data_IF_256380948529
#
_entry.id   IF_256380948529
#
_cell.length_a   1.000
_cell.length_b   1.000
_cell.length_c   1.000
_cell.angle_alpha   90.00
_cell.angle_beta   90.00
_cell.angle_gamma   90.00
#
_symmetry.space_group_name_H-M   'P 1'
#
loop_
_entity.id
_entity.type
_entity.pdbx_description
1 polymer ?
#
# COMPACT_ATOMS: atom_id res chain seq x y z
N UNK A 1 -5.91 -10.50 -1.30
CA UNK A 1 -4.65 -10.73 -2.29
C UNK A 1 -3.84 -10.16 -1.60
N UNK A 2 -2.55 -10.80 -1.46
CA UNK A 2 -1.59 -10.07 -0.64
C UNK A 2 -1.19 -8.93 -1.66
N UNK A 3 -0.74 -7.81 -1.52
CA UNK A 3 -0.04 -6.84 -1.64
C UNK A 3 1.33 -7.75 -2.73
N UNK A 4 1.12 -6.93 -4.33
CA UNK A 4 2.01 -7.67 -5.30
C UNK A 4 2.97 -6.79 -5.53
N UNK A 5 4.38 -7.13 -6.04
CA UNK A 5 5.63 -6.50 -6.24
C UNK A 5 5.00 -4.96 -7.00
N UNK A 6 5.38 -4.18 -7.45
CA UNK A 6 5.27 -3.22 -8.29
C UNK A 6 4.35 -2.28 -7.67
N UNK A 7 3.25 -3.04 -7.12
CA UNK A 7 1.75 -2.18 -6.89
C UNK A 7 2.30 -0.65 -5.60
N UNK A 8 1.69 -0.05 -6.82
CA UNK A 8 1.74 1.66 -6.03
C UNK A 8 0.88 2.06 -5.27
N UNK A 9 0.80 2.41 -4.07
CA UNK A 9 -0.23 2.91 -3.12
C UNK A 9 0.07 4.45 -2.75
N UNK A 10 -1.39 5.46 -2.77
CA UNK A 10 -1.07 6.81 -2.58
C UNK A 10 -2.00 7.20 -1.04
N UNK A 11 -1.62 7.86 -0.40
CA UNK A 11 -1.96 8.53 0.58
C UNK A 11 -3.74 9.43 0.07
N UNK A 12 -5.28 9.40 0.38
CA UNK A 12 -5.68 10.03 -0.48
C UNK A 12 -6.19 11.73 0.15
N UNK A 13 -4.95 12.08 0.88
CA UNK A 13 -5.17 13.18 1.60
C UNK A 13 -3.79 13.63 0.76
N UNK A 14 -4.20 15.04 -0.19
CA UNK A 14 -3.03 15.83 -0.72
C UNK A 14 -2.25 16.24 -0.31
N UNK A 15 -2.63 16.51 1.18
CA UNK A 15 -1.78 17.38 2.37
C UNK A 15 -0.30 17.10 2.68
N UNK A 16 -0.65 15.61 2.70
CA UNK A 16 0.10 14.20 3.20
C UNK A 16 1.00 13.80 1.87
N UNK A 17 0.22 13.52 0.83
CA UNK A 17 0.60 13.23 -0.74
C UNK A 17 1.76 11.90 -0.57
N UNK A 18 1.99 11.17 0.80
CA UNK A 18 2.51 9.86 0.83
C UNK A 18 2.43 9.17 -0.68
N UNK A 19 3.07 8.47 -0.99
CA UNK A 19 3.28 7.07 -2.09
C UNK A 19 3.79 5.86 -1.57
N UNK A 20 3.82 5.00 -1.27
CA UNK A 20 5.08 3.97 -1.71
C UNK A 20 4.91 2.88 -2.92
N UNK A 21 5.65 2.19 -2.62
CA UNK A 21 5.89 0.80 -3.74
C UNK A 21 6.00 -0.28 -3.08
N UNK A 22 5.67 -1.22 -3.42
CA UNK A 22 5.83 -2.81 -2.91
C UNK A 22 6.79 -3.22 -3.84
N UNK A 23 8.17 -3.28 -3.05
CA UNK A 23 9.39 -3.81 -3.47
C UNK A 23 9.24 -5.92 -3.66
N UNK A 24 8.44 -6.07 -2.62
CA UNK A 24 8.36 -7.35 -2.53
C UNK A 24 6.94 -7.82 -1.85
N UNK A 25 6.36 -8.68 -2.37
CA UNK A 25 4.96 -9.26 -2.07
C UNK A 25 5.30 -10.26 -1.01
N UNK A 26 4.64 -10.79 0.13
CA UNK A 26 4.13 -11.47 0.71
C UNK A 26 4.08 -13.25 0.16
N UNK A 27 4.42 -13.96 0.81
CA UNK A 27 4.72 -15.27 0.55
C UNK A 27 2.99 -15.56 0.21
N UNK A 28 2.52 -16.95 -0.74
CA UNK A 28 1.38 -17.13 -0.48
C UNK A 28 0.63 -17.42 0.87
N UNK A 29 -0.47 -17.20 1.27
CA UNK A 29 -1.06 -17.50 2.56
C UNK A 29 -0.34 -17.10 3.81
N UNK A 30 0.60 -16.24 3.77
CA UNK A 30 1.48 -15.31 4.90
C UNK A 30 0.39 -14.49 4.95
N UNK A 31 -0.88 -13.85 4.38
CA UNK A 31 -1.24 -12.55 4.57
C UNK A 31 -0.95 -11.46 3.69
N UNK A 32 -0.81 -10.65 4.46
CA UNK A 32 -0.95 -8.81 3.27
C UNK A 32 -1.77 -8.65 2.38
N UNK A 33 -2.75 -9.03 2.81
CA UNK A 33 -4.29 -8.59 2.13
C UNK A 33 -4.77 -6.67 2.46
N UNK A 34 -4.21 -6.29 4.13
CA UNK A 34 -4.30 -5.21 4.44
C UNK A 34 -3.78 -4.11 3.68
N UNK A 35 -4.77 -3.04 2.82
CA UNK A 35 -3.93 -2.00 2.44
C UNK A 35 -3.02 -1.38 3.38
N UNK A 36 -1.92 -0.88 2.83
CA UNK A 36 -1.22 -0.46 4.00
C UNK A 36 -1.32 1.21 4.70
N UNK A 37 -0.73 1.10 5.59
CA UNK A 37 -1.28 2.66 6.42
C UNK A 37 -0.24 3.53 6.04
N UNK A 38 -0.86 5.57 6.00
CA UNK A 38 0.05 6.26 5.62
C UNK A 38 0.01 6.46 7.22
N UNK A 39 0.96 7.20 7.36
CA UNK A 39 1.75 8.10 8.33
C UNK A 39 0.73 9.06 9.53
N UNK A 40 0.00 9.38 8.31
CA UNK A 40 -1.51 9.99 8.65
C UNK A 40 -2.90 9.17 9.51
N UNK A 41 -2.10 8.39 9.55
CA UNK A 41 -3.12 6.81 9.80
C UNK A 41 -4.32 6.72 9.22
N UNK A 42 -4.47 6.99 7.62
CA UNK A 42 -5.72 6.74 6.59
C UNK A 42 -4.85 6.06 5.85
N UNK A 43 -5.68 4.40 5.73
CA UNK A 43 -5.71 3.57 4.87
C UNK A 43 -5.06 4.07 3.30
N UNK A 44 -3.85 3.42 2.35
CA UNK A 44 -3.42 4.06 1.56
C UNK A 44 -4.21 3.35 0.19
N UNK A 45 -4.51 4.19 -0.93
CA UNK A 45 -5.01 3.71 -2.49
C UNK A 45 -4.33 3.17 -3.02
N UNK A 46 -4.48 2.11 -4.00
CA UNK A 46 -3.86 1.53 -5.06
C UNK A 46 -4.16 2.35 -6.10
N UNK A 47 -2.94 2.70 -6.85
CA UNK A 47 -2.66 3.73 -8.01
C UNK A 47 -2.40 2.93 -9.37
N UNK A 48 -1.30 1.83 -8.80
CA UNK A 48 -1.08 1.45 -10.20
C UNK A 48 -0.63 -0.20 -9.61
#
# INVERSE_FOLDING_TARGET
MALQKGERYRCPESDCGCEIEVTKSAAPGKGGDQAPRCCCGKEMKKVS
#
